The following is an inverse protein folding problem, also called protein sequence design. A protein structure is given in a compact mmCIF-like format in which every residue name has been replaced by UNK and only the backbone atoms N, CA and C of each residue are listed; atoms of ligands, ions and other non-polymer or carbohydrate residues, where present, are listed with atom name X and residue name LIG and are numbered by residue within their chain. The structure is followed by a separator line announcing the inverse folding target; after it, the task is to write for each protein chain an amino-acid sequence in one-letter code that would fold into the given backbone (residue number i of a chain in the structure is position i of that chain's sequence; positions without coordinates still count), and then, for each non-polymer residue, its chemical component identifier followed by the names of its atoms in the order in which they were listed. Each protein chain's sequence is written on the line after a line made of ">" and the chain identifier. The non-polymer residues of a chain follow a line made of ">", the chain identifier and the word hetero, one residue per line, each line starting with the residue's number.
data_IF_874149624510
#
_entry.id   IF_874149624510
#
_cell.length_a   1.000
_cell.length_b   1.000
_cell.length_c   1.000
_cell.angle_alpha   90.00
_cell.angle_beta   90.00
_cell.angle_gamma   90.00
#
_symmetry.space_group_name_H-M   'P 1'
#
loop_
_entity.id
_entity.type
_entity.pdbx_description
1 polymer ?
#
# COMPACT_ATOMS: atom_id res chain seq x y z
N UNK A 1 -3.06 -24.41 -15.31
CA UNK A 1 -2.38 -24.18 -15.18
C UNK A 1 -2.15 -21.99 -15.72
N UNK A 2 -1.93 -21.71 -14.62
CA UNK A 2 -1.63 -20.79 -14.83
C UNK A 2 -0.11 -19.87 -15.23
N UNK A 3 -0.16 -19.19 -16.61
CA UNK A 3 1.07 -19.00 -16.98
C UNK A 3 1.57 -17.69 -17.14
N UNK A 4 2.25 -17.78 -15.77
CA UNK A 4 2.80 -16.91 -14.69
C UNK A 4 3.07 -17.53 -13.74
N UNK A 5 4.82 -17.70 -13.28
CA UNK A 5 4.98 -18.60 -11.81
C UNK A 5 5.21 -17.87 -10.80
N UNK A 6 4.56 -16.95 -10.67
CA UNK A 6 4.02 -16.33 -9.59
C UNK A 6 2.82 -16.53 -8.45
N UNK A 7 3.47 -17.78 -7.69
CA UNK A 7 2.34 -18.09 -6.89
C UNK A 7 1.76 -17.08 -5.76
N UNK A 8 0.59 -17.15 -5.39
CA UNK A 8 0.06 -17.12 -3.85
C UNK A 8 0.89 -17.13 -2.82
N UNK A 9 1.35 -16.01 -2.15
CA UNK A 9 2.08 -16.09 -1.02
C UNK A 9 1.15 -15.83 0.33
N UNK A 10 0.82 -16.89 1.23
CA UNK A 10 0.50 -16.17 2.51
C UNK A 10 1.19 -15.29 3.07
N UNK A 11 0.01 -13.88 2.88
CA UNK A 11 1.18 -13.00 3.78
C UNK A 11 0.37 -12.24 5.27
N UNK A 12 1.15 -12.26 6.27
CA UNK A 12 0.40 -12.03 7.60
C UNK A 12 -0.10 -10.49 7.75
N UNK A 13 -1.10 -10.27 8.44
CA UNK A 13 -1.48 -8.84 8.50
C UNK A 13 -0.63 -8.51 9.98
N UNK A 14 -0.26 -7.38 9.82
CA UNK A 14 0.66 -6.63 10.55
C UNK A 14 0.21 -5.55 11.64
N UNK A 15 -1.14 -4.82 11.02
CA UNK A 15 -2.28 -4.01 11.65
C UNK A 15 -3.74 -4.00 11.11
N UNK A 16 -4.57 -3.58 11.66
CA UNK A 16 -5.80 -2.80 11.22
C UNK A 16 -5.15 -1.73 11.27
N UNK A 17 -4.87 -0.75 9.88
CA UNK A 17 -5.37 0.60 9.61
C UNK A 17 -5.87 1.66 10.10
N UNK A 18 -7.36 0.95 9.51
CA UNK A 18 -8.56 1.79 9.76
C UNK A 18 -9.70 0.58 9.36
N UNK A 19 -10.35 0.76 10.87
CA UNK A 19 -11.54 -0.13 11.21
C UNK A 19 -12.51 0.78 11.21
N UNK A 20 -13.68 1.32 10.29
CA UNK A 20 -14.67 2.10 10.16
C UNK A 20 -15.89 0.83 9.71
N UNK A 21 -16.57 0.16 10.33
CA UNK A 21 -17.69 -0.91 10.31
C UNK A 21 -19.22 -0.45 9.95
N UNK A 22 -19.37 1.10 10.73
CA UNK A 22 -20.16 1.80 10.83
C UNK A 22 -20.11 3.10 9.95
N UNK A 23 -19.41 3.31 9.15
CA UNK A 23 -18.61 3.90 8.54
C UNK A 23 -19.29 4.33 7.31
N UNK A 24 -19.96 5.41 6.32
CA UNK A 24 -20.30 5.44 5.00
C UNK A 24 -18.88 5.85 4.21
N UNK A 25 -19.23 5.12 3.37
CA UNK A 25 -17.95 5.57 2.39
C UNK A 25 -18.35 5.28 1.02
N UNK A 26 -18.18 6.35 0.05
CA UNK A 26 -18.77 5.98 -1.65
C UNK A 26 -17.46 4.82 -1.67
N UNK A 27 -17.88 4.05 -2.58
CA UNK A 27 -17.12 2.57 -3.06
C UNK A 27 -17.42 2.71 -4.58
N UNK A 28 -16.06 2.20 -5.45
CA UNK A 28 -16.12 2.26 -6.34
C UNK A 28 -16.40 0.48 -6.83
N UNK A 29 -16.62 -0.07 -7.35
CA UNK A 29 -17.16 -1.32 -7.59
C UNK A 29 -16.84 -1.64 -9.17
N UNK A 30 -15.73 -2.53 -9.32
CA UNK A 30 -15.32 -2.90 -10.82
C UNK A 30 -15.69 -4.20 -11.03
N UNK A 31 -16.53 -4.63 -11.91
CA UNK A 31 -16.89 -5.92 -12.55
C UNK A 31 -16.54 -6.17 -13.74
N UNK A 32 -15.86 -7.34 -13.60
CA UNK A 32 -15.06 -7.80 -14.70
C UNK A 32 -16.02 -8.88 -15.85
N UNK A 33 -15.05 -9.24 -16.72
CA UNK A 33 -15.68 -10.10 -17.92
C UNK A 33 -15.57 -11.26 -17.27
N UNK A 34 -15.13 -11.69 -16.63
CA UNK A 34 -15.04 -13.29 -15.88
C UNK A 34 -15.73 -13.42 -14.75
N UNK A 35 -16.59 -12.04 -14.36
CA UNK A 35 -17.42 -12.07 -13.63
C UNK A 35 -17.32 -12.11 -12.17
N UNK A 36 -15.68 -11.71 -11.80
CA UNK A 36 -15.33 -11.20 -10.77
C UNK A 36 -15.79 -9.71 -10.42
N UNK A 37 -15.70 -9.72 -8.74
CA UNK A 37 -16.08 -8.13 -8.70
C UNK A 37 -15.09 -7.66 -7.24
N UNK A 38 -14.74 -6.24 -7.05
CA UNK A 38 -13.93 -6.02 -6.30
C UNK A 38 -14.16 -4.48 -5.98
N UNK A 39 -14.87 -4.39 -4.70
CA UNK A 39 -15.39 -2.93 -4.08
C UNK A 39 -14.17 -2.02 -3.02
N UNK A 40 -14.23 -0.95 -3.71
CA UNK A 40 -12.59 0.07 -3.26
C UNK A 40 -13.34 1.76 -2.79
N UNK A 41 -12.63 1.88 -1.97
CA UNK A 41 -12.91 3.47 -1.46
C UNK A 41 -12.46 4.13 -3.07
N UNK A 42 -12.93 5.38 -3.58
CA UNK A 42 -12.27 5.94 -4.34
C UNK A 42 -10.52 6.27 -4.28
N UNK A 43 -9.89 7.00 -2.98
CA UNK A 43 -8.50 7.03 -2.79
C UNK A 43 -8.00 5.83 -2.74
N UNK A 44 -8.24 4.35 -2.71
CA UNK A 44 -7.78 3.44 -2.26
C UNK A 44 -6.92 2.65 -3.87
N UNK A 45 -5.56 2.75 -3.82
CA UNK A 45 -4.46 2.43 -5.03
C UNK A 45 -4.60 1.03 -5.12
N UNK A 46 -4.96 0.81 -6.54
CA UNK A 46 -5.28 -0.02 -7.41
C UNK A 46 -4.38 -0.23 -8.33
N UNK A 47 -3.46 -1.74 -8.65
CA UNK A 47 -2.41 -1.95 -10.02
C UNK A 47 -3.60 -2.22 -11.09
N UNK A 48 -3.60 -1.11 -11.90
CA UNK A 48 -3.84 -1.44 -13.53
C UNK A 48 -3.23 -1.67 -14.48
N UNK A 49 -2.92 -2.53 -15.86
CA UNK A 49 -2.65 -2.04 -16.93
C UNK A 49 -3.37 -1.40 -17.72
N UNK A 50 -2.06 -0.23 -17.88
CA UNK A 50 -2.65 0.65 -19.01
C UNK A 50 -2.38 0.23 -20.60
N UNK A 51 -3.32 0.22 -21.68
CA UNK A 51 -3.33 -0.66 -22.42
C UNK A 51 -2.44 -0.03 -23.81
N UNK A 52 -2.71 1.44 -23.34
CA UNK A 52 -1.61 2.49 -24.60
C UNK A 52 -0.14 2.16 -24.15
N UNK A 53 -0.15 1.85 -22.90
CA UNK A 53 1.41 1.99 -22.28
C UNK A 53 2.13 0.87 -22.18
N UNK A 54 1.31 -0.07 -21.89
CA UNK A 54 1.55 -1.66 -21.71
C UNK A 54 2.34 -1.58 -20.62
N UNK A 55 2.18 -1.10 -19.86
CA UNK A 55 2.39 -0.77 -18.23
C UNK A 55 1.66 -0.70 -17.29
N UNK A 56 1.83 -1.64 -15.90
CA UNK A 56 1.34 -1.15 -14.81
C UNK A 56 1.80 0.03 -14.11
N UNK A 57 0.61 0.61 -13.30
CA UNK A 57 0.19 1.78 -12.91
C UNK A 57 -0.52 1.62 -11.73
N UNK A 58 -0.09 2.37 -10.75
CA UNK A 58 -0.99 2.00 -9.62
C UNK A 58 -1.57 3.45 -9.18
N UNK A 59 -2.84 3.64 -9.18
CA UNK A 59 -3.81 4.65 -9.68
C UNK A 59 -4.66 4.61 -8.92
N UNK A 60 -5.52 5.04 -8.27
CA UNK A 60 -6.85 5.67 -7.47
C UNK A 60 -7.17 5.00 -7.80
N UNK A 61 -8.59 4.37 -7.10
CA UNK A 61 -9.58 4.11 -7.71
C UNK A 61 -10.67 4.87 -8.47
N UNK A 62 -10.66 5.61 -7.81
CA UNK A 62 -11.70 6.59 -8.91
C UNK A 62 -11.38 7.21 -10.21
N UNK A 63 -9.94 6.70 -10.54
CA UNK A 63 -9.23 7.12 -12.09
C UNK A 63 -9.50 5.93 -12.60
N UNK A 64 -9.69 5.01 -12.27
CA UNK A 64 -9.87 3.64 -12.74
C UNK A 64 -11.09 4.40 -13.65
N UNK A 65 -10.90 3.46 -15.12
CA UNK A 65 -12.10 3.61 -16.34
C UNK A 65 -11.43 2.14 -17.44
N UNK A 66 -12.70 2.20 -17.98
CA UNK A 66 -13.15 0.61 -18.61
C UNK A 66 -11.85 0.81 -19.79
N UNK A 67 -10.94 1.68 -20.28
CA UNK A 67 -9.84 1.26 -20.81
C UNK A 67 -8.68 0.16 -19.84
N UNK A 68 -8.96 0.71 -18.98
CA UNK A 68 -7.64 -0.45 -17.79
C UNK A 68 -8.26 -1.57 -17.68
N UNK A 69 -7.15 -2.24 -17.64
CA UNK A 69 -7.29 -3.65 -16.99
C UNK A 69 -6.68 -4.11 -15.82
N UNK A 70 -7.29 -5.01 -14.66
CA UNK A 70 -7.12 -5.43 -13.91
C UNK A 70 -6.35 -6.70 -13.44
N UNK A 71 -5.29 -6.69 -12.62
CA UNK A 71 -4.55 -7.06 -12.17
C UNK A 71 -4.76 -8.80 -11.54
N UNK A 72 -5.24 -9.96 -11.45
CA UNK A 72 -5.31 -11.26 -11.46
C UNK A 72 -4.21 -12.00 -11.47
N UNK A 73 -3.00 -12.53 -10.47
CA UNK A 73 -2.24 -13.52 -10.34
C UNK A 73 -1.37 -13.33 -11.35
N UNK A 74 -0.58 -11.68 -11.83
CA UNK A 74 0.15 -11.40 -13.09
C UNK A 74 -0.68 -11.94 -14.39
N UNK A 75 -1.92 -12.22 -14.76
CA UNK A 75 -2.89 -12.01 -15.75
C UNK A 75 -3.48 -10.85 -15.73
N UNK A 76 -4.20 -9.87 -16.78
CA UNK A 76 -5.04 -9.10 -17.09
C UNK A 76 -6.45 -9.33 -17.23
N UNK A 77 -7.51 -9.07 -16.76
CA UNK A 77 -8.57 -8.84 -17.31
C UNK A 77 -9.14 -7.66 -17.45
N UNK A 78 -10.02 -7.48 -18.57
CA UNK A 78 -10.97 -6.35 -18.88
C UNK A 78 -12.34 -6.20 -17.56
N UNK A 79 -12.13 -4.57 -17.21
CA UNK A 79 -13.01 -4.35 -16.91
C UNK A 79 -14.72 -3.87 -17.55
N UNK A 80 -15.63 -5.00 -17.70
CA UNK A 80 -16.98 -5.17 -17.51
C UNK A 80 -17.71 -3.83 -17.35
N UNK A 81 -17.91 -3.32 -16.00
CA UNK A 81 -18.74 -2.10 -15.75
C UNK A 81 -18.25 -1.73 -14.48
N UNK A 82 -18.31 -0.01 -14.29
CA UNK A 82 -17.68 0.38 -12.82
C UNK A 82 -19.12 1.00 -12.21
N UNK A 83 -19.08 0.62 -11.17
CA UNK A 83 -20.78 1.22 -10.39
C UNK A 83 -20.30 2.06 -8.89
N UNK A 84 -20.91 2.79 -8.91
CA UNK A 84 -20.25 3.60 -7.66
C UNK A 84 -21.55 3.27 -6.31
N UNK A 85 -21.07 3.04 -5.02
CA UNK A 85 -22.36 2.51 -4.14
C UNK A 85 -21.60 3.70 -2.88
N UNK A 86 -22.86 4.08 -1.83
CA UNK A 86 -22.16 4.25 -1.07
C UNK A 86 -22.75 3.04 -0.12
N UNK A 87 -21.82 2.23 0.62
CA UNK A 87 -21.64 1.17 1.34
C UNK A 87 -21.28 1.57 3.06
N UNK A 88 -21.74 1.06 4.00
CA UNK A 88 -20.81 1.31 5.06
C UNK A 88 -20.28 0.22 5.38
N UNK A 89 -19.49 0.40 6.59
CA UNK A 89 -18.46 -0.82 6.69
C UNK A 89 -16.63 -1.01 5.56
N UNK A 90 -15.93 -0.08 6.27
CA UNK A 90 -14.49 -0.07 5.31
C UNK A 90 -13.30 -0.20 5.93
N UNK A 91 -12.52 -1.00 6.06
CA UNK A 91 -11.65 -1.66 6.27
C UNK A 91 -9.90 -1.50 6.00
N UNK A 92 -8.78 -1.13 6.55
CA UNK A 92 -7.63 -0.43 5.94
C UNK A 92 -6.56 -2.00 6.81
N UNK A 93 -6.72 -2.88 6.11
CA UNK A 93 -5.24 -3.83 7.13
C UNK A 93 -4.14 -3.83 6.29
N UNK A 94 -2.94 -3.63 6.98
CA UNK A 94 -1.72 -3.72 6.55
C UNK A 94 -0.80 -4.79 6.51
N UNK A 95 -0.60 -5.01 5.35
CA UNK A 95 0.11 -6.47 5.27
C UNK A 95 1.83 -6.15 5.17
N UNK A 96 2.63 -7.49 5.34
CA UNK A 96 3.83 -7.38 5.06
C UNK A 96 4.10 -6.85 3.77
N UNK A 97 3.59 -7.55 2.99
CA UNK A 97 4.42 -7.39 1.61
C UNK A 97 3.33 -5.88 1.00
N UNK A 98 2.15 -4.88 1.43
CA UNK A 98 1.43 -4.31 1.13
C UNK A 98 0.48 -4.04 0.13
N UNK A 99 0.36 -5.82 -0.27
CA UNK A 99 -0.57 -6.32 -1.08
C UNK A 99 -1.23 -7.11 -0.87
N UNK A 100 -2.47 -7.06 -1.10
CA UNK A 100 -3.97 -8.38 -0.51
C UNK A 100 -4.21 -8.51 -1.80
N UNK A 101 -5.13 -9.47 -1.58
CA UNK A 101 -5.94 -10.48 -2.61
C UNK A 101 -7.60 -10.31 -2.18
N UNK A 102 -7.87 -9.38 -2.70
CA UNK A 102 -9.59 -9.23 -2.16
C UNK A 102 -10.39 -9.92 -3.61
N UNK A 103 -11.39 -10.16 -3.16
CA UNK A 103 -11.85 -11.34 -4.55
C UNK A 103 -11.59 -11.79 -5.38
N UNK A 104 -10.30 -12.09 -5.34
CA UNK A 104 -9.68 -12.39 -6.37
C UNK A 104 -8.92 -11.44 -7.27
N UNK A 105 -8.60 -10.14 -6.67
CA UNK A 105 -8.12 -9.08 -7.31
C UNK A 105 -6.56 -8.51 -6.48
N UNK A 106 -5.93 -8.41 -6.91
CA UNK A 106 -4.20 -7.88 -6.41
C UNK A 106 -4.88 -6.18 -5.91
N UNK A 107 -4.84 -5.76 -5.09
CA UNK A 107 -4.77 -4.25 -4.89
C UNK A 107 -3.70 -4.70 -3.66
N UNK A 108 -3.36 -2.65 -3.42
CA UNK A 108 -2.48 -2.07 -2.63
C UNK A 108 -3.22 -2.06 -1.24
N UNK A 109 -2.85 -2.39 -0.06
CA UNK A 109 -2.84 -1.49 1.39
C UNK A 109 -3.27 -0.18 1.31
N UNK A 110 -2.66 0.32 0.01
CA UNK A 110 -2.27 1.82 0.95
C UNK A 110 -3.57 3.28 -0.07
N UNK A 111 -3.46 3.75 0.66
CA UNK A 111 -4.67 4.75 -0.02
C UNK A 111 -3.44 6.35 -0.42
N UNK A 112 -4.32 7.06 -1.57
CA UNK A 112 -4.06 8.53 -2.18
C UNK A 112 -4.23 9.51 -1.01
N UNK A 113 -5.04 9.33 -0.26
CA UNK A 113 -5.54 10.34 0.78
C UNK A 113 -3.83 10.50 2.01
N UNK A 114 -2.92 9.92 1.13
CA UNK A 114 -1.42 10.12 1.95
C UNK A 114 -0.76 10.82 1.39
N UNK A 115 -1.28 11.24 0.00
CA UNK A 115 -0.39 12.21 -1.10
C UNK A 115 1.16 11.70 -1.06
N UNK A 116 0.80 10.74 -1.34
CA UNK A 116 2.66 9.80 -1.36
C UNK A 116 1.86 8.94 -2.50
N UNK A 117 3.19 8.14 -3.31
CA UNK A 117 3.24 7.46 -4.40
C UNK A 117 3.03 5.89 -3.86
N UNK A 118 2.36 4.80 -3.95
CA UNK A 118 2.83 4.06 -3.55
C UNK A 118 3.62 3.45 -3.17
N UNK A 119 5.29 3.58 -4.06
CA UNK A 119 6.49 3.23 -3.55
C UNK A 119 7.21 3.98 -2.17
N UNK A 120 6.70 5.30 -2.33
CA UNK A 120 6.72 5.63 -1.24
C UNK A 120 6.42 5.46 0.03
N UNK A 121 4.86 4.96 0.01
CA UNK A 121 4.26 4.50 1.10
C UNK A 121 4.55 3.01 1.87
N UNK A 122 5.38 2.49 0.51
CA UNK A 122 6.54 0.95 0.70
C UNK A 122 7.25 1.74 2.03
N UNK A 123 7.82 2.82 2.12
CA UNK A 123 9.04 3.12 2.69
C UNK A 123 8.57 4.02 4.17
N UNK A 124 7.23 4.60 3.79
CA UNK A 124 7.10 5.18 5.28
C UNK A 124 6.69 3.65 6.35
N UNK A 125 6.02 3.13 5.61
CA UNK A 125 5.60 1.97 6.56
C UNK A 125 6.68 0.84 6.88
N UNK A 126 7.76 0.86 5.90
CA UNK A 126 8.60 -0.04 6.41
C UNK A 126 9.30 -0.14 8.09
N UNK A 127 9.32 0.96 8.71
CA UNK A 127 9.72 1.00 10.66
C UNK A 127 8.31 -0.16 11.14
N UNK A 128 6.80 0.18 11.04
CA UNK A 128 6.40 -0.69 11.60
C UNK A 128 6.51 -1.92 11.41
N UNK A 129 6.99 -2.65 10.09
CA UNK A 129 6.59 -3.91 9.69
C UNK A 129 8.21 -4.45 10.33
N UNK A 130 9.37 -3.59 10.37
CA UNK A 130 10.61 -4.07 10.81
C UNK A 130 9.85 -4.08 12.52
N UNK A 131 9.50 -3.15 13.17
CA UNK A 131 9.32 -3.71 14.26
C UNK A 131 8.66 -4.73 14.70
N UNK A 132 7.16 -4.79 14.01
CA UNK A 132 6.63 -5.61 14.32
C UNK A 132 7.60 -7.46 13.93
N UNK A 133 8.01 -7.70 12.82
CA UNK A 133 9.43 -8.61 12.94
C UNK A 133 9.72 -8.80 13.81
N UNK A 134 10.63 -7.45 14.70
CA UNK A 134 11.63 -8.01 15.81
C UNK A 134 10.78 -8.31 17.01
N UNK A 135 9.77 -7.30 17.25
CA UNK A 135 8.89 -8.27 18.64
C UNK A 135 8.11 -9.45 18.12
N UNK A 136 8.31 -9.85 17.44
CA UNK A 136 7.32 -11.56 17.16
C UNK A 136 8.63 -12.40 17.33
N UNK A 137 9.64 -11.75 16.79
CA UNK A 137 11.42 -12.98 17.16
C UNK A 137 11.67 -13.09 18.45
N UNK A 138 11.12 -11.97 19.39
CA UNK A 138 11.69 -11.38 21.14
C UNK A 138 10.64 -12.49 21.34
N UNK A 139 9.49 -12.03 20.93
CA UNK A 139 8.31 -12.71 21.83
C UNK A 139 7.54 -13.61 21.91
N UNK A 140 7.62 -14.44 20.30
CA UNK A 140 7.16 -15.40 19.73
C UNK A 140 6.07 -14.70 18.95
N UNK A 141 5.62 -15.97 17.45
CA UNK A 141 4.70 -15.85 16.86
C UNK A 141 3.12 -15.55 16.88
N UNK A 142 3.09 -15.34 18.33
CA UNK A 142 1.22 -15.07 18.75
C UNK A 142 0.88 -13.89 19.16
N UNK A 143 2.18 -13.02 19.66
CA UNK A 143 2.41 -11.78 20.02
C UNK A 143 2.25 -11.04 18.94
N UNK A 144 1.38 -10.06 18.95
CA UNK A 144 0.52 -8.72 18.80
C UNK A 144 1.58 -7.17 19.06
N UNK A 145 2.14 -6.76 18.27
CA UNK A 145 2.64 -5.41 18.77
C UNK A 145 1.88 -4.48 18.62
N UNK A 146 0.61 -3.89 18.29
CA UNK A 146 -0.15 -3.45 17.94
C UNK A 146 -1.97 -3.55 18.08
N UNK A 147 -1.77 -4.19 19.60
CA UNK A 147 -3.19 -4.81 20.34
C UNK A 147 -4.42 -3.90 20.07
N UNK A 148 -4.07 -2.63 19.88
CA UNK A 148 -5.67 -1.60 19.88
C UNK A 148 -6.86 -2.29 18.99
N UNK A 149 -7.54 -2.52 20.05
CA UNK A 149 -8.96 -3.15 19.66
C UNK A 149 -9.89 -1.62 19.09
N UNK A 150 -9.25 -1.24 17.91
CA UNK A 150 -10.08 -0.04 17.01
C UNK A 150 -11.63 -0.03 17.17
N UNK A 151 -12.18 0.41 18.00
CA UNK A 151 -13.66 0.27 17.95
C UNK A 151 -14.42 0.53 16.61
N UNK A 152 -13.60 2.30 16.20
CA UNK A 152 -13.95 2.77 15.10
C UNK A 152 -12.92 3.65 14.90
N UNK A 153 -12.72 4.03 13.37
CA UNK A 153 -11.67 4.79 13.13
C UNK A 153 -10.59 4.29 12.66
N UNK A 154 -9.00 5.51 12.35
CA UNK A 154 -7.68 5.52 12.03
C UNK A 154 -7.15 5.20 13.35
N UNK A 155 -6.39 3.90 12.78
CA UNK A 155 -5.52 3.51 14.33
C UNK A 155 -4.43 4.76 15.18
N UNK A 156 -3.94 4.69 15.76
CA UNK A 156 -3.23 5.83 16.50
C UNK A 156 -1.90 5.90 15.52
N UNK A 157 -1.29 4.96 15.45
CA UNK A 157 0.43 4.69 14.41
C UNK A 157 -0.31 5.20 13.31
N UNK A 158 -0.79 4.47 12.16
CA UNK A 158 -0.79 5.62 10.73
C UNK A 158 -1.49 6.77 11.39
N UNK A 159 -2.14 7.54 11.87
CA UNK A 159 -2.41 8.64 12.13
C UNK A 159 -1.27 9.89 12.96
N UNK A 160 -0.34 9.22 13.18
CA UNK A 160 1.18 9.77 13.86
C UNK A 160 2.01 9.74 12.40
N UNK A 161 1.86 8.56 11.79
CA UNK A 161 2.52 8.62 10.58
C UNK A 161 2.35 9.93 9.58
N UNK A 162 0.82 9.67 9.29
CA UNK A 162 0.14 10.60 8.57
C UNK A 162 0.65 12.30 9.02
N UNK A 163 0.26 12.63 10.42
CA UNK A 163 1.00 13.94 10.39
C UNK A 163 2.27 14.02 10.45
N UNK A 164 3.44 13.00 10.63
CA UNK A 164 4.50 13.26 10.68
C UNK A 164 5.22 12.85 9.55
N UNK A 165 4.75 12.49 8.19
CA UNK A 165 4.82 12.16 7.41
C UNK A 165 6.23 12.30 6.60
N UNK A 166 6.40 14.25 6.49
CA UNK A 166 7.82 14.79 5.95
C UNK A 166 8.79 14.64 7.00
N UNK A 167 8.40 14.24 8.25
CA UNK A 167 9.92 13.71 9.30
C UNK A 167 9.83 12.62 9.11
N UNK A 168 9.41 11.72 8.87
CA UNK A 168 9.66 10.45 8.72
C UNK A 168 10.60 9.75 7.26
N UNK A 169 9.82 10.83 6.13
CA UNK A 169 10.70 10.83 4.97
C UNK A 169 11.96 11.60 4.96
N UNK A 170 12.11 12.82 6.13
CA UNK A 170 13.24 13.66 5.81
C UNK A 170 14.34 12.47 6.82
N UNK A 171 13.93 11.82 7.95
CA UNK A 171 14.89 10.73 8.33
C UNK A 171 15.06 9.61 8.12
N UNK A 172 13.77 8.98 6.95
CA UNK A 172 14.48 7.48 6.19
C UNK A 172 15.43 8.11 4.89
N UNK A 173 14.84 9.11 4.08
CA UNK A 173 15.80 9.76 2.94
C UNK A 173 16.94 10.36 3.19
N UNK A 174 17.25 10.65 4.34
CA UNK A 174 18.11 12.10 5.08
C UNK A 174 19.57 11.45 5.07
N UNK A 175 19.71 10.23 5.18
CA UNK A 175 21.09 9.67 5.15
C UNK A 175 21.47 9.37 3.93
N UNK A 176 20.68 8.69 2.74
CA UNK A 176 21.19 9.11 1.34
C UNK A 176 21.48 10.47 1.01
N UNK A 177 20.89 11.50 0.99
CA UNK A 177 21.16 13.24 1.09
C UNK A 177 22.64 13.36 1.61
N UNK A 178 22.85 13.13 2.84
CA UNK A 178 24.22 13.03 3.44
C UNK A 178 24.81 12.38 3.03
N UNK A 179 24.92 11.10 2.35
CA UNK A 179 26.02 10.73 1.36
C UNK A 179 26.55 11.41 0.37
N UNK A 180 25.32 12.25 -0.30
CA UNK A 180 25.60 13.18 -1.45
C UNK A 180 26.53 14.17 -1.01
N UNK A 181 26.34 14.77 -0.08
CA UNK A 181 26.55 16.06 0.49
C UNK A 181 28.32 15.86 1.20
N UNK A 182 28.20 14.87 2.18
CA UNK A 182 29.22 14.66 2.65
C UNK A 182 30.70 14.06 2.43
N UNK A 183 30.40 12.90 1.37
CA UNK A 183 31.26 12.34 0.26
C UNK A 183 31.88 13.05 -0.99
N UNK A 184 31.45 14.18 -1.36
CA UNK A 184 32.35 15.31 -1.91
C UNK A 184 33.46 16.46 -1.18
N UNK A 185 32.74 16.57 -0.32
CA UNK A 185 33.18 17.35 1.40
C UNK A 185 34.38 16.55 1.63
N UNK A 186 34.36 15.30 2.04
CA UNK A 186 35.62 14.71 2.21
C UNK A 186 36.22 14.28 1.35
N UNK A 187 35.88 14.06 -0.12
CA UNK A 187 36.97 14.39 -1.62
C UNK A 187 37.45 15.24 -1.30
N UNK A 188 37.28 16.52 -1.56
CA UNK A 188 37.27 17.79 -1.73
C UNK A 188 38.64 18.10 -0.82
N UNK A 189 38.39 17.75 0.43
CA UNK A 189 39.18 17.77 1.76
C UNK A 189 40.42 17.13 1.58
N UNK A 190 40.46 15.76 0.66
CA UNK A 190 41.64 15.16 0.92
C UNK A 190 42.44 15.68 -0.46
N UNK A 191 41.40 15.48 -1.73
CA UNK A 191 42.55 16.88 -2.47
C UNK A 191 43.24 17.47 -2.60
N UNK A 192 42.32 18.59 -1.44
CA UNK A 192 43.59 19.90 -1.21
C UNK A 192 44.47 19.50 0.06
N UNK A 193 44.73 18.30 0.26
CA UNK A 193 45.63 18.11 1.51
C UNK A 193 46.81 17.78 0.45
N UNK A 194 46.79 16.92 -1.16
CA UNK A 194 47.89 16.76 -1.72
C UNK A 194 48.32 18.05 -2.59
#
# INVERSE_FOLDING_TARGET
>A
MTPSGKSLIKDEIVMMMHNGPNQAALFYTFQTTNGLEVSLTGAHYIPVLMDELNKTEHIPASKVTLKHQLILLGKTIPIKSIRTTIRYGFYSPLSLSSYLFVNNITTLVFSASHHASPQTLHHIFAPIRVYYRITRTIYGSNYDPFPTAIKDGLHPVPRFLKKFHLLVRIIYFGPKYFDIIIVPILIFRVFKKK
#
